data_IF_643838289404
#
_entry.id   IF_643838289404
#
_cell.length_a   1.000
_cell.length_b   1.000
_cell.length_c   1.000
_cell.angle_alpha   90.00
_cell.angle_beta   90.00
_cell.angle_gamma   90.00
#
_symmetry.space_group_name_H-M   'P 1'
#
loop_
_entity.id
_entity.type
_entity.pdbx_description
1 polymer ?
#
# COMPACT_ATOMS: atom_id res chain seq x y z
N UNK A 1 -13.91 -10.85 28.33
CA UNK A 1 -13.89 -11.43 27.16
C UNK A 1 -13.35 -12.72 27.15
N UNK A 2 -13.75 -13.89 26.37
CA UNK A 2 -12.93 -15.11 25.86
C UNK A 2 -11.96 -15.04 24.52
N UNK A 3 -11.54 -16.05 24.57
CA UNK A 3 -10.77 -15.95 23.37
C UNK A 3 -11.97 -15.97 22.27
N UNK A 4 -13.00 -16.95 21.96
CA UNK A 4 -13.72 -17.40 21.22
C UNK A 4 -15.00 -16.40 21.02
N UNK A 5 -14.73 -15.03 21.84
CA UNK A 5 -15.38 -13.64 21.85
C UNK A 5 -15.12 -12.44 20.93
N UNK A 6 -13.50 -12.98 20.82
CA UNK A 6 -12.71 -11.91 19.76
C UNK A 6 -12.43 -12.20 18.43
N UNK A 7 -12.70 -13.34 17.93
CA UNK A 7 -12.39 -14.03 16.89
C UNK A 7 -13.58 -14.29 15.78
N UNK A 8 -14.53 -13.82 15.97
CA UNK A 8 -15.81 -13.57 15.38
C UNK A 8 -15.99 -12.78 14.28
N UNK A 9 -14.84 -11.85 14.10
CA UNK A 9 -14.84 -11.09 12.89
C UNK A 9 -13.72 -11.00 12.13
N UNK A 10 -13.67 -12.00 10.76
CA UNK A 10 -12.48 -11.84 9.73
C UNK A 10 -12.38 -11.17 9.45
N UNK A 11 -10.83 -10.78 8.95
CA UNK A 11 -10.27 -9.59 8.12
C UNK A 11 -10.58 -9.37 7.11
N UNK A 12 -11.10 -8.68 6.39
CA UNK A 12 -11.50 -8.19 4.69
C UNK A 12 -10.24 -7.82 4.43
N UNK A 13 -9.74 -8.64 3.33
CA UNK A 13 -8.84 -7.99 2.01
C UNK A 13 -9.34 -6.31 1.50
N UNK A 14 -8.29 -5.56 1.74
CA UNK A 14 -9.11 -4.45 1.19
C UNK A 14 -8.83 -4.22 -0.70
N UNK A 15 -10.20 -4.00 -1.02
CA UNK A 15 -9.67 -4.22 -2.82
C UNK A 15 -9.22 -2.56 -3.17
N UNK A 16 -8.61 -2.35 -3.45
CA UNK A 16 -8.12 -1.01 -3.98
C UNK A 16 -8.42 -0.31 -5.47
N UNK A 17 -8.86 -1.01 -6.16
CA UNK A 17 -9.75 -1.37 -7.55
C UNK A 17 -11.05 -0.64 -7.18
N UNK A 18 -11.76 -0.79 -6.17
CA UNK A 18 -13.10 -0.14 -6.09
C UNK A 18 -13.07 1.31 -5.53
N UNK A 19 -12.27 2.00 -5.29
CA UNK A 19 -11.48 3.43 -5.03
C UNK A 19 -11.09 4.13 -5.91
N UNK A 20 -11.84 5.17 -6.26
CA UNK A 20 -10.89 6.26 -6.91
C UNK A 20 -10.35 7.50 -6.01
N UNK A 21 -8.79 7.35 -5.71
CA UNK A 21 -8.75 8.28 -4.15
C UNK A 21 -7.38 8.85 -4.93
N UNK A 22 -7.39 8.98 -6.34
CA UNK A 22 -6.34 9.87 -6.56
C UNK A 22 -6.15 11.06 -6.34
N UNK A 23 -7.53 12.16 -6.15
CA UNK A 23 -7.92 13.23 -6.44
C UNK A 23 -7.78 13.36 -5.30
N UNK A 24 -7.84 12.71 -4.28
CA UNK A 24 -7.80 12.56 -2.84
C UNK A 24 -6.30 12.95 -1.96
N UNK A 25 -5.80 11.70 -2.67
CA UNK A 25 -4.27 12.11 -2.05
C UNK A 25 -3.72 13.17 -2.83
N UNK A 26 -3.32 13.65 -3.96
CA UNK A 26 -3.09 14.62 -4.70
C UNK A 26 -3.70 16.12 -3.59
N UNK A 27 -4.67 16.02 -3.17
CA UNK A 27 -5.25 16.93 -2.05
C UNK A 27 -4.61 17.06 -0.89
N UNK A 28 -4.17 15.86 -0.54
CA UNK A 28 -3.49 15.46 0.67
C UNK A 28 -1.93 16.48 0.58
N UNK A 29 -1.55 16.27 -0.44
CA UNK A 29 -0.34 16.33 -0.94
C UNK A 29 0.16 18.38 -0.39
N UNK A 30 -1.53 18.71 -0.51
CA UNK A 30 -1.39 20.35 -0.14
C UNK A 30 -1.79 20.62 1.23
N UNK A 31 -2.05 19.90 2.19
CA UNK A 31 -2.32 19.84 3.65
C UNK A 31 -1.07 19.83 4.52
N UNK A 32 -0.82 19.69 5.76
CA UNK A 32 0.21 19.14 6.87
C UNK A 32 0.45 18.23 6.94
N UNK A 33 1.63 18.01 7.98
CA UNK A 33 1.75 16.65 9.06
C UNK A 33 1.35 15.22 7.77
N UNK A 34 1.10 14.24 8.40
CA UNK A 34 0.97 12.80 7.29
C UNK A 34 0.22 12.73 5.89
N UNK A 35 -0.72 14.08 5.76
CA UNK A 35 -1.67 14.16 4.52
C UNK A 35 -0.42 14.47 3.75
N UNK A 36 0.31 15.28 3.92
CA UNK A 36 1.70 16.01 3.10
C UNK A 36 2.52 14.61 2.96
N UNK A 37 2.82 13.84 3.58
CA UNK A 37 3.87 13.13 3.37
C UNK A 37 3.84 11.72 2.65
N UNK A 38 2.05 11.82 2.95
CA UNK A 38 1.19 10.40 1.78
C UNK A 38 1.35 10.98 0.55
N UNK A 39 0.78 12.27 0.14
CA UNK A 39 0.85 12.70 -1.14
C UNK A 39 2.02 13.03 -1.94
N UNK A 40 3.65 13.31 -1.15
CA UNK A 40 4.51 13.11 -1.08
C UNK A 40 5.34 11.59 -1.82
N UNK A 41 4.76 11.09 -0.87
CA UNK A 41 5.38 9.89 -1.24
C UNK A 41 4.90 9.18 -2.75
N UNK A 42 3.40 9.07 -2.55
CA UNK A 42 2.92 8.89 -3.69
C UNK A 42 3.30 9.46 -4.92
N UNK A 43 3.78 10.88 -5.23
CA UNK A 43 4.65 11.44 -6.15
C UNK A 43 5.49 11.16 -6.45
N UNK A 44 6.79 10.48 -5.50
CA UNK A 44 8.00 9.51 -5.34
C UNK A 44 7.80 8.14 -6.07
N UNK A 45 6.68 7.77 -5.71
CA UNK A 45 6.59 6.40 -6.48
C UNK A 45 6.00 6.43 -7.63
N UNK A 46 4.88 6.93 -8.48
CA UNK A 46 4.79 7.62 -9.53
C UNK A 46 6.12 7.92 -10.57
N UNK A 47 7.21 8.52 -9.91
CA UNK A 47 8.02 9.15 -10.79
C UNK A 47 9.08 7.77 -10.57
N UNK A 48 9.43 6.79 -9.63
CA UNK A 48 9.60 5.60 -10.08
C UNK A 48 9.46 4.68 -10.83
N UNK A 49 8.09 4.27 -10.83
CA UNK A 49 7.08 3.81 -11.92
C UNK A 49 7.38 4.09 -13.17
N UNK A 50 7.44 5.57 -13.82
CA UNK A 50 8.31 6.36 -14.74
C UNK A 50 8.99 5.81 -15.29
N UNK A 51 10.73 6.11 -14.63
CA UNK A 51 11.74 5.57 -14.83
C UNK A 51 11.87 4.07 -14.80
N UNK A 52 12.30 4.06 -16.27
CA UNK A 52 12.67 2.18 -16.86
C UNK A 52 14.43 2.22 -15.93
N UNK A 53 14.88 3.01 -15.48
CA UNK A 53 16.17 2.75 -14.81
C UNK A 53 15.90 2.26 -13.52
N UNK A 54 15.27 2.67 -12.90
CA UNK A 54 14.73 2.83 -11.54
C UNK A 54 14.50 1.28 -11.08
N UNK A 55 14.81 1.01 -10.22
CA UNK A 55 14.89 -0.63 -9.42
C UNK A 55 14.05 -0.09 -7.89
N UNK A 56 12.91 -0.76 -8.06
CA UNK A 56 11.86 -0.57 -6.74
C UNK A 56 12.37 -1.91 -6.25
N UNK A 57 12.75 -1.79 -4.85
CA UNK A 57 12.37 -2.46 -3.49
C UNK A 57 11.74 -2.25 -2.42
N UNK A 58 10.56 -2.68 -2.51
CA UNK A 58 9.17 -3.00 -1.65
C UNK A 58 10.39 -3.42 -0.57
N UNK A 59 10.40 -2.89 0.53
CA UNK A 59 10.65 -3.60 2.02
C UNK A 59 9.27 -3.39 3.13
N UNK A 60 8.77 -4.48 3.78
CA UNK A 60 7.33 -5.07 4.31
C UNK A 60 7.92 -5.56 5.13
N UNK A 61 7.06 -5.37 6.16
CA UNK A 61 7.13 -6.63 7.78
C UNK A 61 5.47 -7.94 7.31
N UNK A 62 6.39 -8.84 7.06
CA UNK A 62 5.37 -9.82 6.81
C UNK A 62 3.53 -10.03 7.64
N UNK A 63 3.77 -9.17 8.82
CA UNK A 63 2.47 -8.87 9.27
C UNK A 63 1.23 -8.30 8.81
N UNK A 64 1.57 -7.35 7.74
CA UNK A 64 1.05 -7.17 6.80
C UNK A 64 -0.27 -7.84 5.93
N UNK A 65 0.26 -8.86 5.56
CA UNK A 65 -0.52 -9.88 5.10
C UNK A 65 -1.85 -10.69 6.03
N UNK A 66 -0.84 -10.68 6.81
CA UNK A 66 -2.18 -11.09 7.69
C UNK A 66 -3.34 -10.14 8.25
N UNK A 67 -2.80 -8.74 8.23
CA UNK A 67 -3.45 -7.68 7.95
C UNK A 67 -4.56 -7.04 7.18
N UNK A 68 -4.87 -8.07 6.09
CA UNK A 68 -5.66 -8.13 5.01
C UNK A 68 -5.31 -6.86 3.53
N UNK A 69 -3.63 -6.75 3.79
CA UNK A 69 -3.01 -6.11 2.77
C UNK A 69 -2.14 -6.77 1.40
N UNK A 70 -2.39 -8.41 1.65
CA UNK A 70 -2.03 -8.78 0.84
C UNK A 70 -2.09 -8.90 -1.04
N UNK A 71 -3.57 -8.46 -0.99
CA UNK A 71 -4.25 -7.81 -2.44
C UNK A 71 -3.19 -6.87 -2.73
N UNK A 72 -3.24 -6.05 -1.97
CA UNK A 72 -2.30 -4.90 -2.82
C UNK A 72 -1.15 -5.00 -3.11
N UNK A 73 -0.14 -6.39 -2.63
CA UNK A 73 1.24 -6.46 -3.08
C UNK A 73 1.23 -7.22 -4.05
N UNK A 74 -0.17 -7.95 -4.21
CA UNK A 74 -0.37 -9.12 -5.44
C UNK A 74 -0.40 -8.07 -6.40
N UNK A 75 -1.42 -7.10 -6.19
CA UNK A 75 -1.57 -6.54 -7.48
C UNK A 75 -0.01 -5.15 -7.94
N UNK A 76 0.43 -4.47 -6.70
CA UNK A 76 1.51 -4.23 -7.04
C UNK A 76 3.03 -5.24 -8.08
N UNK A 77 2.95 -6.46 -7.74
CA UNK A 77 3.69 -7.51 -8.63
C UNK A 77 3.29 -8.09 -9.52
N UNK A 78 1.61 -7.94 -9.90
CA UNK A 78 1.20 -8.29 -11.28
C UNK A 78 1.67 -7.51 -12.09
N UNK A 79 1.55 -6.13 -11.77
CA UNK A 79 1.74 -4.98 -12.61
C UNK A 79 3.28 -4.33 -13.30
N UNK A 80 4.07 -5.45 -12.33
CA UNK A 80 5.27 -5.03 -12.42
C UNK A 80 5.61 -3.65 -11.83
N UNK A 81 5.54 -3.54 -10.38
CA UNK A 81 5.34 -2.29 -10.13
C UNK A 81 6.13 -2.09 -8.90
N UNK A 82 6.91 -3.73 -8.09
CA UNK A 82 8.13 -3.67 -7.83
C UNK A 82 9.36 -5.08 -8.28
N UNK A 83 10.05 -4.77 -8.37
CA UNK A 83 11.20 -5.71 -9.00
C UNK A 83 11.38 -6.78 -7.44
N UNK A 84 11.89 -6.42 -6.64
CA UNK A 84 12.53 -7.25 -5.40
C UNK A 84 11.47 -6.82 -4.13
N UNK A 85 11.08 -7.94 -3.41
CA UNK A 85 10.43 -7.77 -2.02
C UNK A 85 11.61 -8.36 -0.72
N UNK A 86 11.57 -7.61 0.12
CA UNK A 86 12.26 -7.80 1.33
C UNK A 86 11.37 -7.70 2.55
N UNK A 87 10.87 -9.07 3.22
CA UNK A 87 9.94 -9.12 4.34
C UNK A 87 11.24 -9.63 5.40
N UNK A 88 10.48 -10.16 6.45
CA UNK A 88 10.68 -10.56 7.68
C UNK A 88 9.82 -12.04 7.27
#
# INVERSE_FOLDING_TARGET
MNREELLQETVQPIDIKAFDVVGLVEAMSKTAFQGRNLGQAAKIYDAMLQDKECTIILCLAGSLFSAGLKGIVHDLITHNMVDAIVST
#
